data_IF_507821061879
#
_entry.id   IF_507821061879
#
_cell.length_a   1.000
_cell.length_b   1.000
_cell.length_c   1.000
_cell.angle_alpha   90.00
_cell.angle_beta   90.00
_cell.angle_gamma   90.00
#
_symmetry.space_group_name_H-M   'P 1'
#
loop_
_entity.id
_entity.type
_entity.pdbx_description
1 polymer ?
#
# COMPACT_ATOMS: atom_id res chain seq x y z
N UNK A 1 -73.83 -4.14 -9.50
CA UNK A 1 -72.59 -4.35 -9.29
C UNK A 1 -71.80 -5.59 -9.76
N UNK A 2 -70.80 -5.13 -11.07
CA UNK A 2 -70.05 -6.02 -12.09
C UNK A 2 -69.18 -6.92 -11.73
N UNK A 3 -69.76 -8.07 -11.49
CA UNK A 3 -68.63 -9.21 -10.60
C UNK A 3 -67.56 -8.83 -11.30
N UNK A 4 -65.98 -8.73 -10.46
CA UNK A 4 -64.85 -9.10 -11.09
C UNK A 4 -65.15 -10.80 -11.19
N UNK A 5 -65.35 -11.31 -12.23
CA UNK A 5 -64.54 -12.80 -12.79
C UNK A 5 -63.70 -13.09 -12.32
N UNK A 6 -63.27 -14.49 -11.99
CA UNK A 6 -62.31 -15.25 -11.69
C UNK A 6 -61.09 -15.12 -12.44
N UNK A 7 -61.77 -15.25 -13.91
CA UNK A 7 -60.37 -15.00 -14.97
C UNK A 7 -59.71 -13.57 -14.57
N UNK A 8 -60.12 -12.51 -14.60
CA UNK A 8 -59.77 -10.98 -14.68
C UNK A 8 -58.50 -11.26 -13.51
N UNK A 9 -59.00 -11.67 -11.99
CA UNK A 9 -58.05 -11.38 -10.51
C UNK A 9 -56.64 -12.72 -11.36
N UNK A 10 -57.23 -13.86 -12.50
CA UNK A 10 -56.13 -14.59 -12.48
C UNK A 10 -55.09 -13.81 -13.41
N UNK A 11 -55.67 -12.44 -14.39
CA UNK A 11 -55.02 -12.11 -14.77
C UNK A 11 -54.17 -10.71 -14.28
N UNK A 12 -54.61 -10.24 -13.40
CA UNK A 12 -53.89 -9.55 -12.29
C UNK A 12 -52.80 -10.10 -11.47
N UNK A 13 -53.30 -10.80 -10.98
CA UNK A 13 -52.18 -11.70 -10.40
C UNK A 13 -50.93 -12.02 -10.78
N UNK A 14 -50.97 -12.15 -11.93
CA UNK A 14 -50.13 -12.97 -13.25
C UNK A 14 -49.15 -11.90 -13.78
N UNK A 15 -49.73 -10.21 -14.38
CA UNK A 15 -49.39 -9.29 -14.24
C UNK A 15 -48.51 -8.93 -13.16
N UNK A 16 -48.90 -9.22 -11.82
CA UNK A 16 -48.18 -8.73 -10.44
C UNK A 16 -46.60 -9.36 -10.11
N UNK A 17 -47.00 -10.87 -10.43
CA UNK A 17 -46.06 -11.49 -10.49
C UNK A 17 -44.88 -11.23 -11.00
N UNK A 18 -45.42 -11.12 -12.74
CA UNK A 18 -44.01 -10.18 -13.51
C UNK A 18 -43.35 -9.42 -13.27
N UNK A 19 -44.37 -8.42 -12.66
CA UNK A 19 -43.79 -6.90 -12.22
C UNK A 19 -42.82 -6.88 -10.95
N UNK A 20 -43.44 -8.07 -10.09
CA UNK A 20 -42.36 -8.45 -8.45
C UNK A 20 -40.92 -8.71 -9.23
N UNK A 21 -40.97 -10.12 -10.30
CA UNK A 21 -39.66 -10.81 -10.91
C UNK A 21 -38.93 -9.73 -11.43
N UNK A 22 -39.67 -8.91 -12.08
CA UNK A 22 -38.46 -7.50 -13.20
C UNK A 22 -37.77 -6.89 -11.62
N UNK A 23 -38.86 -6.41 -10.42
CA UNK A 23 -37.98 -5.38 -9.31
C UNK A 23 -37.08 -6.35 -9.10
N UNK A 24 -36.97 -7.96 -8.83
CA UNK A 24 -36.32 -8.57 -7.95
C UNK A 24 -34.85 -8.71 -8.75
N UNK A 25 -35.21 -8.78 -10.16
CA UNK A 25 -34.04 -9.03 -11.33
C UNK A 25 -33.21 -7.72 -11.33
N UNK A 26 -33.96 -6.39 -11.20
CA UNK A 26 -33.00 -5.36 -11.13
C UNK A 26 -32.43 -4.90 -10.06
N UNK A 27 -32.81 -5.73 -8.73
CA UNK A 27 -32.26 -5.32 -7.68
C UNK A 27 -31.30 -6.53 -7.56
N UNK A 28 -31.19 -7.76 -8.11
CA UNK A 28 -29.82 -8.62 -7.86
C UNK A 28 -29.55 -7.79 -8.63
N UNK A 29 -29.48 -7.31 -9.96
CA UNK A 29 -28.63 -6.79 -11.14
C UNK A 29 -27.62 -5.42 -10.18
N UNK A 30 -28.60 -4.99 -9.61
CA UNK A 30 -27.89 -4.17 -8.97
C UNK A 30 -26.81 -3.97 -7.78
N UNK A 31 -27.08 -5.22 -6.73
CA UNK A 31 -26.03 -5.83 -5.99
C UNK A 31 -25.03 -6.19 -6.46
N UNK A 32 -24.87 -7.00 -7.94
CA UNK A 32 -24.19 -7.32 -8.36
C UNK A 32 -23.21 -6.16 -9.12
N UNK A 33 -23.67 -5.26 -9.25
CA UNK A 33 -22.67 -4.04 -9.87
C UNK A 33 -22.18 -2.83 -8.50
N UNK A 34 -22.73 -2.89 -7.21
CA UNK A 34 -22.17 -2.77 -6.29
C UNK A 34 -20.77 -3.60 -5.51
N UNK A 35 -21.27 -5.13 -6.08
CA UNK A 35 -20.00 -5.75 -5.34
C UNK A 35 -18.84 -5.48 -6.26
N UNK A 36 -19.44 -6.05 -7.95
CA UNK A 36 -18.03 -5.55 -8.84
C UNK A 36 -16.89 -4.60 -8.58
N UNK A 37 -18.21 -3.54 -8.52
CA UNK A 37 -17.42 -2.05 -8.02
C UNK A 37 -16.45 -2.12 -6.29
N UNK A 38 -16.66 -2.99 -5.60
CA UNK A 38 -15.76 -2.62 -4.51
C UNK A 38 -15.01 -3.57 -4.74
N UNK A 39 -15.05 -4.79 -4.98
CA UNK A 39 -14.09 -5.62 -5.53
C UNK A 39 -12.76 -5.06 -6.24
N UNK A 40 -13.61 -4.18 -7.25
CA UNK A 40 -12.54 -3.22 -8.18
C UNK A 40 -11.31 -2.41 -7.46
N UNK A 41 -12.11 -1.63 -6.49
CA UNK A 41 -11.75 -0.40 -5.56
C UNK A 41 -10.78 -1.30 -4.16
N UNK A 42 -11.36 -2.55 -4.26
CA UNK A 42 -10.28 -3.06 -3.55
C UNK A 42 -8.97 -3.51 -3.91
N UNK A 43 -9.33 -4.29 -4.94
CA UNK A 43 -8.40 -4.45 -5.90
C UNK A 43 -7.41 -3.57 -6.44
N UNK A 44 -7.67 -2.42 -6.64
CA UNK A 44 -6.69 -1.46 -6.79
C UNK A 44 -5.98 -1.31 -5.48
N UNK A 45 -6.39 -0.36 -4.54
CA UNK A 45 -5.85 -0.29 -3.46
C UNK A 45 -4.54 -1.06 -3.29
N UNK A 46 -4.71 -2.81 -3.13
CA UNK A 46 -4.15 -3.43 -3.58
C UNK A 46 -3.28 -3.31 -3.70
N UNK A 47 -3.20 -3.33 -5.03
CA UNK A 47 -2.10 -3.14 -6.17
C UNK A 47 -1.00 -1.96 -6.27
N UNK A 48 -2.07 -0.69 -5.62
CA UNK A 48 -1.21 0.11 -5.47
C UNK A 48 -0.08 0.08 -4.15
N UNK A 49 -0.62 -0.55 -3.29
CA UNK A 49 -0.07 -0.97 -2.07
C UNK A 49 1.45 -2.08 -2.03
N UNK A 50 1.06 -2.68 -3.24
CA UNK A 50 1.99 -3.72 -3.68
C UNK A 50 3.17 -2.92 -4.62
N UNK A 51 3.21 -1.67 -5.40
CA UNK A 51 3.76 -1.59 -6.03
C UNK A 51 4.90 -0.33 -5.48
N UNK A 52 4.29 0.26 -4.44
CA UNK A 52 4.64 1.04 -3.34
C UNK A 52 6.03 0.02 -2.14
N UNK A 53 5.26 -1.17 -2.33
CA UNK A 53 6.24 -2.47 -1.23
C UNK A 53 7.55 -2.85 -2.46
N UNK A 54 6.67 -2.89 -3.49
CA UNK A 54 8.32 -3.04 -4.29
C UNK A 54 9.58 -2.13 -4.88
N UNK A 55 8.64 -0.92 -4.85
CA UNK A 55 9.53 0.27 -4.74
C UNK A 55 10.66 0.34 -3.45
N UNK A 56 9.71 0.03 -2.60
CA UNK A 56 10.27 0.25 -1.16
C UNK A 56 11.70 -0.64 -1.15
N UNK A 57 11.37 -2.19 -1.00
CA UNK A 57 12.92 -3.16 -1.48
C UNK A 57 13.61 -3.09 -2.13
N UNK A 58 13.37 -2.21 -3.63
CA UNK A 58 14.52 -1.74 -4.37
C UNK A 58 15.24 -0.92 -4.01
N UNK A 59 14.76 0.42 -3.18
CA UNK A 59 15.57 1.24 -2.59
C UNK A 59 16.48 0.02 -0.78
N UNK A 60 15.84 -0.68 -0.32
CA UNK A 60 16.10 -1.70 0.32
C UNK A 60 17.41 -2.09 -0.08
N UNK A 61 17.23 -2.89 -1.00
CA UNK A 61 18.45 -3.33 -1.84
C UNK A 61 19.18 -2.49 -2.14
N UNK A 62 19.38 -1.24 -2.65
CA UNK A 62 20.28 -0.38 -3.04
C UNK A 62 21.11 0.19 -1.64
N UNK A 63 20.12 0.77 -0.50
CA UNK A 63 21.09 1.14 0.62
C UNK A 63 21.85 -0.03 1.39
N UNK A 64 21.30 -1.50 1.40
CA UNK A 64 22.50 -2.93 1.66
C UNK A 64 23.56 -2.52 0.39
N UNK A 65 23.71 -2.20 -0.69
CA UNK A 65 24.63 -2.34 -1.13
C UNK A 65 25.08 -1.33 -1.57
N UNK A 66 25.48 -0.14 -0.89
CA UNK A 66 25.72 0.87 -1.00
C UNK A 66 26.39 0.95 0.79
N UNK A 67 25.89 0.72 1.68
CA UNK A 67 26.28 0.61 3.07
C UNK A 67 27.52 -0.30 3.22
N UNK A 68 27.90 -1.06 2.20
CA UNK A 68 29.56 -2.00 2.14
C UNK A 68 30.57 -1.31 1.86
N UNK A 69 30.09 0.34 1.14
CA UNK A 69 31.13 1.14 0.69
C UNK A 69 31.17 2.10 1.35
N UNK A 70 30.03 2.67 2.08
CA UNK A 70 29.87 4.43 2.59
C UNK A 70 29.00 4.26 3.58
N UNK A 71 29.38 4.70 4.78
CA UNK A 71 28.84 4.52 6.01
C UNK A 71 27.72 5.60 6.24
N UNK A 72 27.82 6.43 5.41
CA UNK A 72 27.04 7.53 5.16
C UNK A 72 26.09 7.60 4.24
N UNK A 73 25.66 6.62 3.97
CA UNK A 73 24.00 6.95 3.22
C UNK A 73 22.84 7.67 3.32
N UNK A 74 23.02 7.93 4.66
CA UNK A 74 21.81 8.62 5.75
C UNK A 74 22.01 9.83 5.36
N UNK A 75 23.36 10.77 5.17
CA UNK A 75 23.69 12.07 5.55
C UNK A 75 23.83 12.48 4.50
N UNK A 76 22.75 12.64 3.44
CA UNK A 76 22.44 13.69 2.39
C UNK A 76 23.33 13.91 1.25
N UNK A 77 24.36 12.76 1.03
CA UNK A 77 24.82 12.71 0.26
C UNK A 77 24.56 12.06 -1.19
N UNK A 78 25.40 11.53 -1.78
CA UNK A 78 25.04 11.50 -3.55
C UNK A 78 24.07 10.35 -3.58
N UNK A 79 24.40 9.55 -2.94
CA UNK A 79 23.55 8.04 -2.54
C UNK A 79 22.08 7.94 -1.83
N UNK A 80 22.08 9.26 -0.91
CA UNK A 80 21.08 9.56 -0.37
C UNK A 80 20.02 10.53 -1.92
N UNK A 81 20.56 11.23 -2.39
CA UNK A 81 19.84 11.95 -3.55
C UNK A 81 19.75 11.35 -4.62
N UNK A 82 19.87 9.94 -5.19
CA UNK A 82 20.18 8.96 -5.22
C UNK A 82 18.43 8.39 -5.18
N UNK A 83 18.32 7.77 -4.17
CA UNK A 83 17.39 7.18 -3.39
C UNK A 83 16.10 8.08 -3.54
N UNK A 84 16.17 10.02 -3.11
CA UNK A 84 14.84 10.57 -3.38
C UNK A 84 14.89 11.01 -4.75
N UNK A 85 15.33 11.07 -5.52
CA UNK A 85 14.98 11.29 -6.74
C UNK A 85 14.16 10.30 -7.33
N UNK A 86 15.31 8.92 -7.57
CA UNK A 86 14.32 7.47 -7.70
C UNK A 86 12.48 7.38 -6.80
N UNK A 87 12.27 7.68 -5.71
CA UNK A 87 11.24 7.65 -4.91
C UNK A 87 9.96 9.02 -5.55
N UNK A 88 11.31 10.21 -5.93
CA UNK A 88 10.04 11.06 -6.58
C UNK A 88 9.96 11.08 -8.49
N UNK A 89 10.10 10.22 -8.81
CA UNK A 89 9.99 9.69 -10.09
C UNK A 89 8.89 8.71 -10.07
N UNK A 90 8.65 8.07 -8.97
CA UNK A 90 7.75 7.11 -9.04
C UNK A 90 6.15 7.63 -7.84
N UNK A 91 6.42 9.19 -7.85
CA UNK A 91 5.72 9.92 -7.33
C UNK A 91 5.16 9.59 -5.50
N UNK A 92 5.96 9.15 -5.11
CA UNK A 92 6.57 8.82 -3.77
C UNK A 92 7.58 9.62 -2.92
N UNK A 93 7.59 10.11 -1.57
CA UNK A 93 8.08 10.48 -0.44
C UNK A 93 9.03 9.49 0.14
N UNK A 94 10.14 9.78 0.83
CA UNK A 94 11.10 8.69 1.04
C UNK A 94 11.71 9.46 2.64
N UNK A 95 11.19 9.07 3.76
CA UNK A 95 11.54 9.51 5.00
C UNK A 95 12.96 8.08 5.34
N UNK A 96 13.74 8.55 5.73
CA UNK A 96 15.09 7.56 5.85
C UNK A 96 15.35 8.12 7.44
N UNK A 97 15.66 7.50 8.82
CA UNK A 97 15.88 8.01 9.79
C UNK A 97 16.72 6.94 10.83
N UNK A 98 18.27 8.12 10.76
CA UNK A 98 19.04 6.71 11.40
C UNK A 98 18.70 7.40 13.20
N UNK A 99 18.87 6.43 14.18
CA UNK A 99 18.81 6.72 15.59
C UNK A 99 19.60 5.58 16.23
N UNK A 100 20.73 6.36 17.25
CA UNK A 100 21.28 5.32 17.79
C UNK A 100 20.66 4.94 19.21
N UNK A 101 20.93 3.74 19.20
CA UNK A 101 20.14 2.67 20.07
C UNK A 101 20.86 2.12 21.05
N UNK A 102 21.94 1.33 20.75
CA UNK A 102 23.12 0.77 21.96
C UNK A 102 24.45 0.32 21.32
N UNK A 103 25.38 0.79 22.34
CA UNK A 103 26.71 0.63 21.65
C UNK A 103 27.27 -0.81 23.10
N UNK A 104 28.02 -1.56 22.40
CA UNK A 104 28.80 -2.61 22.81
C UNK A 104 30.32 -2.79 22.22
N UNK A 105 31.09 -2.29 23.47
CA UNK A 105 32.56 -1.95 22.89
C UNK A 105 32.71 -1.06 21.76
N UNK A 106 33.36 -1.19 20.70
CA UNK A 106 33.52 0.06 19.70
C UNK A 106 32.35 -0.39 18.80
N UNK A 107 31.71 -1.15 18.92
CA UNK A 107 30.49 -1.19 18.01
C UNK A 107 28.82 -0.30 17.95
N UNK A 108 28.93 0.42 17.09
CA UNK A 108 27.54 1.41 17.46
C UNK A 108 26.37 0.59 16.24
N UNK A 109 25.06 0.54 17.54
CA UNK A 109 24.29 0.06 16.85
C UNK A 109 23.02 0.98 16.83
N UNK A 110 22.66 1.11 15.01
CA UNK A 110 21.83 2.42 15.04
C UNK A 110 20.62 1.78 13.81
N UNK A 111 19.83 2.05 14.96
CA UNK A 111 17.79 1.56 14.36
C UNK A 111 17.50 2.51 12.96
N UNK A 112 17.52 1.53 12.11
CA UNK A 112 17.11 2.63 11.15
C UNK A 112 15.44 2.49 10.39
N UNK A 113 15.23 3.70 10.26
CA UNK A 113 13.21 3.67 9.78
C UNK A 113 13.42 4.46 7.99
N UNK A 114 12.80 3.12 7.69
CA UNK A 114 12.58 3.46 6.09
C UNK A 114 11.15 3.73 5.82
N UNK A 115 10.50 4.52 5.64
CA UNK A 115 9.10 4.97 5.37
C UNK A 115 8.72 5.16 3.98
N UNK A 116 8.09 4.70 2.96
CA UNK A 116 7.75 5.13 1.73
C UNK A 116 6.54 5.90 1.41
N UNK A 117 5.76 6.77 1.45
CA UNK A 117 4.78 7.31 1.27
C UNK A 117 4.54 8.21 0.18
N UNK A 118 2.89 8.00 -0.48
CA UNK A 118 2.31 9.39 -0.98
C UNK A 118 2.10 10.80 -0.12
N UNK A 119 2.18 11.79 -0.62
CA UNK A 119 1.47 12.88 0.53
C UNK A 119 0.23 13.21 0.10
N UNK A 120 -0.24 12.51 -1.29
CA UNK A 120 -1.85 12.35 -1.57
C UNK A 120 -2.66 11.47 -1.03
N UNK A 121 -1.97 10.39 -0.77
CA UNK A 121 -2.83 9.31 -0.02
C UNK A 121 -1.35 8.71 1.62
N UNK A 122 -2.57 9.34 2.55
CA UNK A 122 -1.36 8.95 4.00
C UNK A 122 -1.48 7.87 4.37
N UNK A 123 -2.66 6.82 3.91
CA UNK A 123 -2.68 5.83 4.37
C UNK A 123 -2.02 4.63 2.96
N UNK A 124 -1.50 5.39 1.68
CA UNK A 124 -0.25 4.18 1.09
C UNK A 124 0.93 4.50 1.47
N UNK A 125 1.22 3.86 3.04
CA UNK A 125 2.26 4.12 3.00
C UNK A 125 3.36 2.48 3.53
N UNK A 126 4.82 2.26 2.95
CA UNK A 126 5.56 0.90 3.74
C UNK A 126 6.44 1.58 4.66
N UNK A 127 6.83 0.95 5.52
CA UNK A 127 7.30 1.23 7.08
C UNK A 127 8.56 -0.45 7.37
N UNK A 128 9.54 0.15 6.88
CA UNK A 128 10.66 -1.21 7.31
C UNK A 128 11.52 -0.32 8.41
N UNK A 129 12.08 -1.23 9.68
CA UNK A 129 12.90 -0.84 10.43
C UNK A 129 14.04 -2.25 10.86
N UNK A 130 15.15 -1.64 10.51
CA UNK A 130 16.50 -2.28 10.58
C UNK A 130 17.74 -1.69 11.58
N UNK A 131 18.82 -2.06 11.80
CA UNK A 131 19.58 -1.96 12.52
C UNK A 131 21.08 -1.83 11.35
N UNK A 132 21.82 -0.59 11.50
CA UNK A 132 23.17 -0.13 10.80
C UNK A 132 23.74 -0.54 12.12
N UNK A 133 25.12 -1.40 11.89
CA UNK A 133 26.11 -1.62 12.55
C UNK A 133 27.23 -0.37 12.57
N UNK A 134 28.36 -0.03 12.82
CA UNK A 134 29.44 0.53 12.30
C UNK A 134 30.60 0.00 13.70
N UNK A 135 31.68 0.43 13.29
CA UNK A 135 32.87 0.65 14.66
C UNK A 135 33.13 2.01 14.48
N UNK A 136 32.34 2.36 15.61
CA UNK A 136 33.24 3.68 16.24
C UNK A 136 34.69 4.03 15.81
N UNK A 137 35.46 3.24 16.32
CA UNK A 137 37.46 3.15 15.81
C UNK A 137 37.53 3.92 14.56
N UNK A 138 37.11 2.52 13.32
CA UNK A 138 37.50 2.78 12.17
C UNK A 138 35.93 3.37 10.95
N UNK A 139 35.19 4.03 11.74
CA UNK A 139 34.06 4.70 11.12
C UNK A 139 33.83 3.66 9.88
N UNK A 140 33.65 1.99 10.18
CA UNK A 140 33.42 1.04 8.85
C UNK A 140 32.15 0.38 9.53
N UNK A 141 31.49 0.41 8.18
CA UNK A 141 30.00 -0.44 8.63
C UNK A 141 30.26 -1.88 8.03
N UNK A 142 29.29 -2.43 8.78
CA UNK A 142 29.09 -4.15 8.51
C UNK A 142 27.65 -4.50 7.97
N UNK A 143 26.37 -3.30 7.87
CA UNK A 143 25.32 -4.01 7.03
C UNK A 143 24.10 -3.37 8.04
N UNK A 144 23.13 -3.77 7.20
CA UNK A 144 21.63 -3.80 7.87
C UNK A 144 21.59 -4.89 8.23
N UNK A 145 20.91 -5.06 9.82
CA UNK A 145 20.32 -6.26 9.77
C UNK A 145 18.71 -5.72 10.29
#
# INVERSE_FOLDING_TARGET
>A
MKGLTFTNIKLVYKKYWKFVNIIFILLVVLIHILIIKNVQEHSEKISQTYEIQKIHLQAEEFLADNLLNECDVFDKGESFQILVDFFDRNDLKLDLVKKRNIKISDLLFSKIYMRSYQDSEPYLEFLTTGYLVTNGKTQKCFGII
#
